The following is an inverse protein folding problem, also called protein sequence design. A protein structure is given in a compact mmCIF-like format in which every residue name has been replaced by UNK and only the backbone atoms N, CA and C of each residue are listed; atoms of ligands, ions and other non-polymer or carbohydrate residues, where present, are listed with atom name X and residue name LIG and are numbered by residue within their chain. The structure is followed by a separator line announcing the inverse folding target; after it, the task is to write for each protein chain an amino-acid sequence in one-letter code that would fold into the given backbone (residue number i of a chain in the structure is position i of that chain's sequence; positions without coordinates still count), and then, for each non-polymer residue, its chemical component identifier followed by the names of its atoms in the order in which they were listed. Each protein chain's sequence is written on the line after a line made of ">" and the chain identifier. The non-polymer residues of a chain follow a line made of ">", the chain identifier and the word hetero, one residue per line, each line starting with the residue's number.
data_IF_044788553681
#
_entry.id   IF_044788553681
#
_cell.length_a   1.000
_cell.length_b   1.000
_cell.length_c   1.000
_cell.angle_alpha   90.00
_cell.angle_beta   90.00
_cell.angle_gamma   90.00
#
_symmetry.space_group_name_H-M   'P 1'
#
loop_
_entity.id
_entity.type
_entity.pdbx_description
1 polymer ?
#
# COMPACT_ATOMS: atom_id res chain seq x y z
N UNK A 1 12.33 -9.19 8.79
CA UNK A 1 11.20 -9.24 7.50
C UNK A 1 11.02 -7.65 7.36
N UNK A 2 11.56 -7.68 6.25
CA UNK A 2 11.87 -6.81 5.34
C UNK A 2 10.35 -6.06 4.93
N UNK A 3 9.74 -5.54 4.88
CA UNK A 3 8.33 -4.54 4.59
C UNK A 3 8.05 -4.88 3.04
N UNK A 4 6.57 -4.77 3.27
CA UNK A 4 5.85 -4.91 1.90
C UNK A 4 6.54 -5.02 0.06
N UNK A 5 7.07 -5.91 -0.15
CA UNK A 5 7.82 -6.22 -1.52
C UNK A 5 7.32 -4.72 -2.29
N UNK A 6 8.32 -3.98 -2.67
CA UNK A 6 8.18 -2.94 -3.87
C UNK A 6 7.18 -1.42 -2.67
N UNK A 7 7.06 -1.62 -1.48
CA UNK A 7 6.58 -0.22 -0.90
C UNK A 7 7.99 -0.13 0.26
N UNK A 8 8.92 1.22 -0.16
CA UNK A 8 9.65 1.82 0.49
C UNK A 8 9.45 2.33 1.91
N UNK A 9 9.94 2.55 2.40
CA UNK A 9 9.76 3.63 4.24
C UNK A 9 8.87 4.81 4.09
N UNK A 10 9.08 5.56 2.73
CA UNK A 10 8.53 6.69 2.67
C UNK A 10 7.16 6.38 2.13
N UNK A 11 6.47 5.36 1.41
CA UNK A 11 5.46 4.77 0.93
C UNK A 11 4.31 3.99 2.02
N UNK A 12 5.24 3.22 2.95
CA UNK A 12 5.05 2.64 4.42
C UNK A 12 4.44 3.76 5.16
N UNK A 13 5.27 5.40 5.20
CA UNK A 13 4.38 6.21 6.52
C UNK A 13 3.37 6.84 5.31
N UNK A 14 3.28 6.87 4.19
CA UNK A 14 2.01 7.30 3.88
C UNK A 14 0.67 6.67 3.54
N UNK A 15 0.80 5.45 3.43
CA UNK A 15 0.10 4.28 4.03
C UNK A 15 -0.55 4.14 4.87
N UNK A 16 0.28 4.51 6.04
CA UNK A 16 0.19 4.69 7.21
C UNK A 16 -0.60 5.80 8.24
N UNK A 17 -0.52 6.59 7.26
CA UNK A 17 -0.92 7.86 7.70
C UNK A 17 -2.10 8.39 6.90
N UNK A 18 -2.45 7.89 5.74
CA UNK A 18 -3.72 7.75 4.94
C UNK A 18 -4.84 6.65 5.48
N UNK A 19 -4.39 5.14 5.83
CA UNK A 19 -4.89 4.54 6.35
C UNK A 19 -5.17 4.41 8.10
N UNK A 20 -4.04 4.43 9.00
CA UNK A 20 -4.36 4.32 9.97
C UNK A 20 -3.36 3.24 10.34
N UNK A 21 -4.16 2.09 10.30
CA UNK A 21 -3.43 1.23 10.05
C UNK A 21 -2.88 0.05 10.03
N UNK A 22 -1.71 -0.82 9.38
CA UNK A 22 -1.48 -2.28 8.16
C UNK A 22 -2.70 -2.56 8.34
N UNK A 23 -3.89 -3.03 9.06
CA UNK A 23 -4.90 -4.14 8.90
C UNK A 23 -5.55 -3.14 7.45
N UNK A 24 -5.80 -2.27 7.85
CA UNK A 24 -6.47 -0.66 6.68
C UNK A 24 -5.83 -0.46 5.49
N UNK A 25 -4.41 -1.32 5.59
CA UNK A 25 -3.29 -0.80 4.31
C UNK A 25 -3.71 -2.17 3.68
N UNK A 26 -4.00 -3.18 3.89
CA UNK A 26 -3.58 -4.61 3.22
C UNK A 26 -5.62 -4.50 3.07
N UNK A 27 -6.47 -4.24 3.55
CA UNK A 27 -7.72 -4.34 3.55
C UNK A 27 -8.01 -3.32 2.24
N UNK A 28 -7.56 -2.47 1.93
CA UNK A 28 -7.37 -1.40 1.01
C UNK A 28 -7.86 -1.85 -0.33
N UNK A 29 -8.83 -1.20 -1.44
CA UNK A 29 -9.08 -1.63 -2.59
C UNK A 29 -7.98 -0.73 -3.24
N UNK A 30 -7.79 -1.13 -4.67
CA UNK A 30 -6.84 -0.68 -5.77
C UNK A 30 -7.47 0.29 -5.76
N UNK A 31 -8.59 1.08 -5.75
CA UNK A 31 -8.79 2.96 -6.06
C UNK A 31 -8.71 3.46 -5.00
N UNK A 32 -8.66 2.91 -3.55
CA UNK A 32 -8.00 3.42 -2.76
C UNK A 32 -6.58 3.83 -2.62
N UNK A 33 -5.88 2.86 -2.72
CA UNK A 33 -4.54 2.99 -2.86
C UNK A 33 -3.86 4.08 -3.70
N UNK A 34 -4.51 3.84 -4.85
CA UNK A 34 -4.38 5.16 -5.86
C UNK A 34 -4.25 6.73 -5.55
N UNK A 35 -5.56 6.81 -4.41
CA UNK A 35 -5.77 7.86 -4.21
C UNK A 35 -3.62 8.63 -3.37
N UNK A 36 -3.22 7.73 -2.96
CA UNK A 36 -1.68 7.78 -2.39
C UNK A 36 -1.09 8.54 -3.02
N UNK A 37 -0.32 9.76 -3.07
CA UNK A 37 -0.13 10.59 -3.90
C UNK A 37 1.49 10.27 -3.99
N UNK A 38 1.85 9.60 -5.62
CA UNK A 38 2.90 9.18 -6.01
C UNK A 38 2.77 7.58 -5.90
N UNK A 39 1.50 7.12 -5.42
CA UNK A 39 1.17 5.26 -5.63
C UNK A 39 0.70 5.33 -6.97
N UNK A 40 1.48 4.84 -8.14
CA UNK A 40 0.77 4.62 -9.24
C UNK A 40 0.24 2.98 -9.32
N UNK A 41 -0.45 2.89 -10.35
CA UNK A 41 -1.47 1.63 -10.64
C UNK A 41 -0.55 0.27 -10.43
N UNK A 42 0.92 0.55 -11.13
CA UNK A 42 1.42 -0.92 -11.05
C UNK A 42 2.06 -0.93 -9.69
N UNK A 43 2.27 0.19 -8.54
CA UNK A 43 2.60 -0.10 -7.11
C UNK A 43 1.26 -0.42 -6.33
N UNK A 44 -0.16 0.13 -7.12
CA UNK A 44 -0.92 -0.18 -5.91
C UNK A 44 -1.60 -1.86 -6.40
N UNK A 45 -1.21 -2.10 -7.91
CA UNK A 45 -1.86 -3.73 -7.95
C UNK A 45 -0.84 -4.27 -7.57
N UNK A 46 0.85 -4.33 -7.10
CA UNK A 46 2.02 -5.28 -6.87
C UNK A 46 1.29 -5.18 -5.55
N UNK A 47 1.33 -4.09 -4.42
CA UNK A 47 0.40 -4.69 -2.98
C UNK A 47 -0.70 -5.64 -2.57
N UNK A 48 -1.67 -5.18 -3.82
CA UNK A 48 -3.00 -6.04 -4.10
C UNK A 48 -2.25 -7.62 -4.07
N UNK A 49 -1.73 -7.79 -5.22
CA UNK A 49 -1.25 -9.41 -5.32
C UNK A 49 -0.40 -9.85 -4.27
N UNK A 50 0.79 -8.74 -3.54
CA UNK A 50 1.12 -9.58 -2.49
C UNK A 50 -0.18 -10.29 -1.30
N UNK A 51 -0.62 -8.65 -1.02
CA UNK A 51 -1.79 -9.86 0.09
C UNK A 51 -3.01 -10.02 -0.21
N UNK A 52 -3.59 -10.65 -1.35
CA UNK A 52 -4.21 -11.51 -1.84
C UNK A 52 -3.02 -13.04 -1.77
N UNK A 53 -2.39 -13.58 -1.91
CA UNK A 53 -1.45 -14.98 -1.50
C UNK A 53 -2.03 -15.14 0.06
#
# INVERSE_FOLDING_TARGET
>A
MQGLPGVGPKLAIQLLDHFGTVEKVITASEKELLQIRGLGKIKAKRIRQIVSQ
#
